data_IF_276763004769
#
_entry.id   IF_276763004769
#
_cell.length_a   1.000
_cell.length_b   1.000
_cell.length_c   1.000
_cell.angle_alpha   90.00
_cell.angle_beta   90.00
_cell.angle_gamma   90.00
#
_symmetry.space_group_name_H-M   'P 1'
#
loop_
_entity.id
_entity.type
_entity.pdbx_description
1 polymer ?
#
# COMPACT_ATOMS: atom_id res chain seq x y z
N UNK A 1 -24.85 16.13 -9.45
CA UNK A 1 -24.67 15.44 -9.81
C UNK A 1 -23.41 14.44 -9.77
N UNK A 2 -22.41 14.97 -8.21
CA UNK A 2 -21.18 14.65 -8.35
C UNK A 2 -20.82 13.49 -7.56
N UNK A 3 -21.59 13.10 -6.05
CA UNK A 3 -21.25 12.35 -5.72
C UNK A 3 -21.44 10.86 -6.25
N UNK A 4 -22.73 10.65 -6.91
CA UNK A 4 -22.72 9.58 -7.37
C UNK A 4 -21.39 8.66 -8.49
N UNK A 5 -20.76 9.94 -9.00
CA UNK A 5 -19.78 9.58 -10.23
C UNK A 5 -18.29 9.36 -9.46
N UNK A 6 -18.44 9.53 -8.35
CA UNK A 6 -17.11 9.67 -7.16
C UNK A 6 -17.23 8.40 -6.92
N UNK A 7 -18.23 7.95 -6.05
CA UNK A 7 -18.46 6.31 -5.77
C UNK A 7 -17.93 5.38 -6.51
N UNK A 8 -18.43 5.26 -8.26
CA UNK A 8 -18.63 4.66 -9.06
C UNK A 8 -16.75 4.55 -9.13
N UNK A 9 -16.15 5.63 -8.90
CA UNK A 9 -14.70 5.56 -8.97
C UNK A 9 -13.63 4.61 -8.14
N UNK A 10 -14.61 5.32 -6.99
CA UNK A 10 -14.27 4.23 -5.78
C UNK A 10 -14.31 2.72 -5.67
N UNK A 11 -15.55 2.01 -6.05
CA UNK A 11 -15.73 0.92 -6.54
C UNK A 11 -14.79 -0.01 -7.42
N UNK A 12 -14.18 0.87 -8.34
CA UNK A 12 -13.37 0.62 -9.19
C UNK A 12 -12.09 0.33 -8.54
N UNK A 13 -11.46 0.99 -7.85
CA UNK A 13 -10.45 1.10 -7.28
C UNK A 13 -10.52 -0.14 -6.45
N UNK A 14 -11.15 -0.53 -5.31
CA UNK A 14 -11.63 -1.06 -4.30
C UNK A 14 -11.78 -2.59 -5.33
N UNK A 15 -12.83 -2.76 -6.64
CA UNK A 15 -12.20 -3.91 -7.26
C UNK A 15 -10.85 -4.49 -7.94
N UNK A 16 -10.48 -3.25 -8.08
CA UNK A 16 -8.73 -2.86 -8.61
C UNK A 16 -8.03 -3.71 -8.07
N UNK A 17 -7.83 -3.17 -6.32
CA UNK A 17 -6.97 -3.63 -5.32
C UNK A 17 -7.62 -5.52 -4.84
N UNK A 18 -8.66 -5.83 -5.02
CA UNK A 18 -8.70 -7.17 -4.69
C UNK A 18 -8.14 -8.19 -6.49
N UNK A 19 -8.41 -7.53 -7.31
CA UNK A 19 -7.87 -8.43 -8.25
C UNK A 19 -6.66 -8.59 -8.25
N UNK A 20 -5.69 -7.06 -7.99
CA UNK A 20 -4.15 -6.91 -8.25
C UNK A 20 -4.12 -7.52 -6.80
N UNK A 21 -4.31 -7.83 -5.36
CA UNK A 21 -3.76 -8.36 -4.85
C UNK A 21 -3.80 -9.87 -4.68
N UNK A 22 -5.17 -10.40 -5.35
CA UNK A 22 -5.49 -11.82 -5.64
C UNK A 22 -4.18 -12.28 -6.72
N UNK A 23 -3.75 -11.47 -7.60
CA UNK A 23 -2.65 -11.63 -8.41
C UNK A 23 -1.38 -11.82 -8.16
N UNK A 24 -1.24 -10.49 -7.34
CA UNK A 24 0.02 -10.40 -6.37
C UNK A 24 0.50 -12.06 -5.70
N UNK A 25 -0.52 -12.28 -5.01
CA UNK A 25 -0.46 -13.20 -3.83
C UNK A 25 -0.47 -14.58 -4.78
N UNK A 26 -1.40 -14.78 -5.72
CA UNK A 26 -1.02 -15.75 -6.67
C UNK A 26 0.56 -15.54 -7.30
N UNK A 27 0.89 -15.10 -7.62
CA UNK A 27 2.52 -14.75 -8.33
C UNK A 27 3.55 -15.33 -7.12
N UNK A 28 3.21 -14.54 -6.00
CA UNK A 28 3.93 -15.24 -4.59
C UNK A 28 4.21 -17.05 -4.60
N UNK A 29 2.45 -17.62 -4.51
CA UNK A 29 2.76 -18.50 -4.26
C UNK A 29 3.05 -19.79 -5.29
N UNK A 30 2.89 -19.59 -6.56
CA UNK A 30 3.68 -19.57 -7.73
C UNK A 30 5.19 -19.60 -7.66
N UNK A 31 5.78 -18.43 -6.92
CA UNK A 31 7.05 -18.56 -7.38
C UNK A 31 7.70 -18.66 -6.00
N UNK A 32 7.64 -18.76 -4.50
CA UNK A 32 8.17 -18.73 -3.57
C UNK A 32 8.98 -17.27 -3.32
N UNK A 33 9.08 -16.43 -4.07
CA UNK A 33 9.40 -15.28 -4.35
C UNK A 33 9.12 -13.95 -2.78
N UNK A 34 10.22 -13.83 -2.00
CA UNK A 34 10.09 -13.10 -0.89
C UNK A 34 9.32 -11.42 -1.00
N UNK A 35 9.88 -11.17 -2.55
CA UNK A 35 9.83 -9.60 -3.11
C UNK A 35 8.66 -9.78 -3.82
N UNK A 36 8.11 -10.88 -3.94
CA UNK A 36 6.61 -10.85 -4.80
C UNK A 36 6.14 -11.23 -3.12
N UNK A 37 6.07 -11.77 -1.81
CA UNK A 37 5.31 -11.26 -0.73
C UNK A 37 5.22 -10.31 -0.22
N UNK A 38 6.33 -9.80 -0.41
CA UNK A 38 6.19 -8.13 0.06
C UNK A 38 5.36 -7.27 -0.51
N UNK A 39 5.26 -7.53 -1.92
CA UNK A 39 4.49 -6.54 -2.92
C UNK A 39 3.18 -6.87 -2.37
N UNK A 40 2.76 -8.36 -2.27
CA UNK A 40 1.39 -8.45 -2.01
C UNK A 40 1.04 -8.54 -0.29
N UNK A 41 1.44 -8.10 0.32
CA UNK A 41 1.09 -7.72 1.94
C UNK A 41 1.09 -6.26 1.84
N UNK A 42 2.10 -5.19 1.04
CA UNK A 42 2.21 -3.53 0.91
C UNK A 42 0.70 -3.59 0.44
N UNK A 43 0.00 -3.93 -0.88
CA UNK A 43 -1.17 -4.40 -0.89
C UNK A 43 -2.49 -4.53 -0.39
N UNK A 44 -2.14 -5.56 0.62
CA UNK A 44 -2.99 -5.62 1.31
C UNK A 44 -3.54 -4.41 2.78
N UNK A 45 -2.11 -4.16 2.90
CA UNK A 45 -1.89 -3.08 4.24
C UNK A 45 -2.56 -1.99 3.55
N UNK A 46 -2.32 -1.88 2.53
CA UNK A 46 -3.58 -0.04 1.87
C UNK A 46 -4.24 -0.65 1.37
N UNK A 47 -4.89 -1.44 0.94
CA UNK A 47 -6.77 -1.47 1.37
C UNK A 47 -7.04 -1.69 2.51
N UNK A 48 -6.47 -2.41 3.38
CA UNK A 48 -6.83 -1.95 4.82
C UNK A 48 -6.86 -0.76 5.69
N UNK A 49 -6.01 -0.28 5.28
CA UNK A 49 -5.38 1.15 5.87
C UNK A 49 -6.93 2.10 4.91
N UNK A 50 -6.74 1.85 3.40
CA UNK A 50 -7.91 2.42 3.35
C UNK A 50 -9.78 2.45 3.58
N UNK A 51 -10.05 1.54 3.98
CA UNK A 51 -10.70 0.78 4.53
C UNK A 51 -11.22 1.52 6.04
N UNK A 52 -10.12 1.56 6.62
CA UNK A 52 -10.06 1.88 7.74
C UNK A 52 -9.98 3.77 8.39
N UNK A 53 -9.35 4.29 7.03
CA UNK A 53 -9.57 5.72 6.98
C UNK A 53 -11.32 5.74 6.18
N UNK A 54 -11.78 5.51 5.42
CA UNK A 54 -13.13 5.62 4.83
C UNK A 54 -14.43 4.87 6.01
N UNK A 55 -14.03 4.60 6.87
CA UNK A 55 -14.91 4.08 8.33
C UNK A 55 -14.72 5.28 9.13
N UNK A 56 -13.25 5.66 9.40
CA UNK A 56 -13.12 7.33 10.38
C UNK A 56 -13.35 8.17 9.81
N UNK A 57 -13.45 8.61 8.44
CA UNK A 57 -13.92 9.37 8.19
C UNK A 57 -15.24 9.81 8.14
N UNK A 58 -15.67 8.60 7.82
CA UNK A 58 -17.53 8.58 8.04
C UNK A 58 -17.68 8.69 9.32
N UNK A 59 -17.23 8.70 10.37
CA UNK A 59 -17.44 8.75 11.92
C UNK A 59 -17.24 9.92 12.45
N UNK A 60 -16.24 10.81 11.41
CA UNK A 60 -15.22 12.26 12.35
C UNK A 60 -16.60 13.30 11.28
N UNK A 61 -17.37 12.86 10.57
CA UNK A 61 -18.15 13.73 10.20
C UNK A 61 -19.59 13.74 11.09
N UNK A 62 -19.90 13.38 12.57
CA UNK A 62 -21.03 13.24 13.39
C UNK A 62 -20.40 14.79 14.09
N UNK A 63 -21.51 14.63 14.48
CA UNK A 63 -21.78 16.58 15.25
C UNK A 63 -21.41 15.75 16.57
N UNK A 64 -21.33 16.81 17.34
CA UNK A 64 -20.28 16.36 18.64
C UNK A 64 -21.77 16.22 19.11
N UNK A 65 -21.72 15.26 20.45
CA UNK A 65 -23.09 14.44 21.07
C UNK A 65 -22.34 14.82 22.91
N UNK A 66 -23.36 13.90 23.43
CA UNK A 66 -23.14 14.39 25.09
C UNK A 66 -21.84 13.71 25.56
N UNK A 67 -21.23 12.27 24.71
CA UNK A 67 -19.64 11.64 24.62
C UNK A 67 -18.88 12.39 24.16
N UNK A 68 -18.81 13.42 23.29
CA UNK A 68 -18.25 13.83 22.01
C UNK A 68 -18.07 15.07 21.79
N UNK A 69 -18.03 16.36 23.16
CA UNK A 69 -18.53 17.35 23.15
C UNK A 69 -17.85 18.23 22.27
N UNK A 70 -16.70 17.97 21.55
CA UNK A 70 -15.83 18.72 20.77
C UNK A 70 -15.52 17.54 19.06
N UNK A 71 -16.96 16.94 19.42
CA UNK A 71 -17.06 16.30 17.84
C UNK A 71 -15.80 14.94 17.71
N UNK A 72 -15.96 14.15 16.36
CA UNK A 72 -15.40 13.20 16.16
C UNK A 72 -14.15 12.98 15.38
N UNK A 73 -13.86 14.27 15.45
CA UNK A 73 -12.51 14.47 14.23
C UNK A 73 -11.43 13.66 14.57
N UNK A 74 -11.30 13.56 15.49
CA UNK A 74 -9.84 12.51 16.24
C UNK A 74 -9.69 11.24 16.02
N UNK A 75 -10.87 10.43 15.13
CA UNK A 75 -10.86 9.69 14.52
C UNK A 75 -9.85 9.62 13.57
N UNK A 76 -9.93 10.72 12.38
CA UNK A 76 -8.92 10.64 11.38
C UNK A 76 -7.74 10.12 12.22
N UNK A 77 -7.10 10.94 13.19
CA UNK A 77 -5.79 10.46 13.58
C UNK A 77 -5.30 9.53 14.50
N UNK A 78 -6.53 8.68 14.82
CA UNK A 78 -6.42 7.03 15.36
C UNK A 78 -6.76 5.99 13.88
N UNK A 79 -7.09 6.64 12.88
CA UNK A 79 -7.22 6.12 11.69
C UNK A 79 -5.67 5.92 11.46
N UNK A 80 -5.05 7.17 10.75
CA UNK A 80 -3.85 7.02 10.56
C UNK A 80 -2.83 6.59 11.22
N UNK A 81 -2.71 6.53 12.49
CA UNK A 81 -2.05 5.65 13.64
C UNK A 81 -2.57 4.26 13.79
N UNK A 82 -3.11 3.72 13.21
CA UNK A 82 -3.46 2.28 13.13
C UNK A 82 -2.84 2.26 11.90
N UNK A 83 -2.97 2.72 10.96
CA UNK A 83 -2.43 2.02 9.32
C UNK A 83 -1.05 2.64 9.60
N UNK A 84 -0.19 3.53 10.05
CA UNK A 84 1.21 3.48 10.20
C UNK A 84 1.74 2.44 11.35
N UNK A 85 0.81 1.88 12.36
CA UNK A 85 1.28 0.56 12.77
C UNK A 85 1.61 -0.48 11.99
N UNK A 86 0.32 -1.06 11.17
CA UNK A 86 0.31 -1.64 10.07
C UNK A 86 1.41 -2.12 9.20
N UNK A 87 1.69 -0.57 8.56
CA UNK A 87 2.26 -0.51 7.95
C UNK A 87 4.16 -1.50 8.49
N UNK A 88 4.32 -0.92 10.10
CA UNK A 88 5.20 -1.04 10.29
C UNK A 88 5.65 -2.69 10.46
N UNK A 89 4.34 -3.30 11.37
CA UNK A 89 4.20 -4.86 11.28
C UNK A 89 4.16 -5.60 10.26
N UNK A 90 3.86 -5.31 9.27
CA UNK A 90 4.11 -5.72 7.93
C UNK A 90 5.64 -5.41 7.36
N UNK A 91 6.35 -4.44 7.55
CA UNK A 91 7.22 -4.27 7.00
C UNK A 91 8.57 -5.05 7.80
N UNK A 92 8.39 -5.35 9.36
CA UNK A 92 9.25 -6.29 10.25
C UNK A 92 8.73 -8.08 9.94
N UNK A 93 7.89 -8.03 9.72
CA UNK A 93 7.18 -9.12 8.71
C UNK A 93 7.79 -9.92 7.53
N UNK A 94 8.20 -8.62 6.67
CA UNK A 94 8.66 -9.11 5.42
C UNK A 94 10.70 -9.22 5.96
N UNK A 95 10.93 -8.30 6.22
CA UNK A 95 12.39 -8.09 6.96
C UNK A 95 12.73 -9.24 7.46
N UNK A 96 12.01 -10.50 8.72
CA UNK A 96 11.42 -11.42 9.14
C UNK A 96 12.59 -12.37 8.21
N UNK A 97 11.09 -12.83 7.42
CA UNK A 97 11.18 -13.19 5.88
C UNK A 97 12.48 -13.64 5.51
N UNK A 98 12.72 -12.39 4.38
CA UNK A 98 13.76 -11.91 3.78
C UNK A 98 14.98 -11.87 4.62
N UNK A 99 15.44 -12.31 5.66
CA UNK A 99 16.83 -12.65 6.24
C UNK A 99 16.67 -14.13 6.75
N UNK A 100 15.53 -14.53 6.15
CA UNK A 100 15.33 -15.89 6.43
C UNK A 100 16.39 -16.68 5.31
N UNK A 101 15.66 -16.03 4.17
CA UNK A 101 15.86 -16.64 2.87
C UNK A 101 17.29 -15.98 2.57
N UNK A 102 17.76 -14.41 3.15
CA UNK A 102 19.13 -14.43 2.80
C UNK A 102 20.59 -15.29 3.15
N UNK A 103 19.55 -15.80 4.51
CA UNK A 103 20.52 -17.29 5.00
C UNK A 103 20.12 -18.44 4.58
N UNK A 104 18.96 -18.81 4.03
CA UNK A 104 18.83 -19.57 3.36
C UNK A 104 18.29 -19.81 2.23
N UNK A 105 18.69 -19.49 1.13
CA UNK A 105 18.40 -19.50 -0.11
C UNK A 105 17.24 -20.73 -0.84
N UNK A 106 16.27 -20.25 -1.14
CA UNK A 106 15.44 -21.64 -1.79
C UNK A 106 15.41 -20.88 -3.06
N UNK A 107 15.31 -21.88 -3.90
CA UNK A 107 14.79 -21.76 -5.08
C UNK A 107 13.87 -21.61 -5.68
N UNK A 108 13.78 -20.61 -6.63
CA UNK A 108 12.42 -19.63 -7.53
C UNK A 108 12.21 -20.55 -8.45
N UNK A 109 10.56 -21.01 -8.26
CA UNK A 109 10.05 -22.05 -9.23
C UNK A 109 9.05 -20.86 -10.34
N UNK A 110 8.97 -21.08 -11.40
CA UNK A 110 7.96 -20.43 -12.16
C UNK A 110 8.28 -19.15 -12.66
N UNK A 111 9.27 -18.27 -12.63
CA UNK A 111 9.94 -17.29 -12.53
C UNK A 111 9.13 -16.03 -13.48
N UNK A 112 8.99 -16.80 -15.03
CA UNK A 112 8.58 -16.18 -16.01
C UNK A 112 6.77 -16.05 -15.89
N UNK A 113 6.20 -16.87 -15.05
CA UNK A 113 4.69 -16.67 -14.70
C UNK A 113 4.01 -15.70 -13.88
N UNK A 114 5.12 -16.03 -12.67
CA UNK A 114 5.63 -14.86 -11.23
C UNK A 114 5.32 -13.24 -11.98
N UNK A 115 6.27 -13.13 -13.10
CA UNK A 115 6.58 -11.96 -13.48
C UNK A 115 5.51 -11.54 -14.38
N UNK A 116 4.90 -12.09 -15.40
CA UNK A 116 3.79 -12.39 -16.01
C UNK A 116 2.48 -11.52 -15.28
N UNK A 117 2.45 -12.17 -14.09
CA UNK A 117 1.08 -12.49 -13.06
C UNK A 117 1.20 -10.49 -12.52
N UNK A 118 2.88 -10.51 -12.02
CA UNK A 118 2.89 -8.90 -11.12
C UNK A 118 2.78 -7.95 -12.45
N UNK A 119 3.70 -8.38 -13.56
CA UNK A 119 3.11 -7.10 -14.18
C UNK A 119 1.80 -6.67 -15.14
N UNK A 120 1.05 -7.79 -14.69
CA UNK A 120 -0.33 -7.64 -15.22
C UNK A 120 -1.20 -6.86 -14.15
N UNK A 121 -0.82 -7.03 -12.96
CA UNK A 121 -1.63 -6.48 -11.75
C UNK A 121 -1.23 -4.59 -11.46
N UNK A 122 0.33 -5.02 -12.07
CA UNK A 122 1.22 -3.46 -12.18
C UNK A 122 0.09 -2.71 -12.73
N UNK A 123 0.12 -3.15 -14.39
CA UNK A 123 -0.86 -2.81 -15.54
C UNK A 123 -2.45 -1.89 -15.21
N UNK A 124 -3.33 -3.24 -14.17
CA UNK A 124 -3.83 -2.69 -13.81
C UNK A 124 -3.87 -1.63 -12.74
N UNK A 125 -2.93 -1.45 -11.74
CA UNK A 125 -3.25 -0.26 -11.05
C UNK A 125 -2.90 1.00 -11.94
N UNK A 126 -1.98 1.06 -12.45
CA UNK A 126 -1.07 1.51 -13.48
C UNK A 126 -2.68 2.25 -14.40
N UNK A 127 -3.08 1.52 -14.34
CA UNK A 127 -4.91 2.00 -15.70
C UNK A 127 -5.62 2.42 -14.78
N UNK A 128 -5.95 1.97 -13.48
CA UNK A 128 -6.79 2.38 -12.52
C UNK A 128 -6.24 4.12 -12.21
N UNK A 129 -4.96 3.94 -11.87
CA UNK A 129 -4.36 5.13 -11.83
C UNK A 129 -5.12 6.35 -12.06
N UNK A 130 -4.54 6.03 -13.30
CA UNK A 130 -4.61 7.34 -14.79
C UNK A 130 -6.23 7.41 -14.71
N UNK A 131 -7.24 6.38 -14.58
CA UNK A 131 -8.52 6.86 -14.61
C UNK A 131 -8.85 7.59 -13.45
N UNK A 132 -8.33 7.25 -12.55
CA UNK A 132 -8.81 8.16 -11.24
C UNK A 132 -8.11 9.51 -11.06
N UNK A 133 -7.19 9.63 -11.20
CA UNK A 133 -6.60 11.25 -11.63
C UNK A 133 -7.06 11.85 -12.50
N UNK A 134 -7.71 11.50 -13.78
CA UNK A 134 -8.58 11.97 -14.30
C UNK A 134 -9.74 12.10 -13.96
N UNK A 135 -10.69 11.35 -13.51
CA UNK A 135 -11.54 11.51 -12.86
C UNK A 135 -11.80 12.55 -11.69
N UNK A 136 -10.69 12.34 -10.84
CA UNK A 136 -10.39 13.43 -9.32
C UNK A 136 -10.09 14.78 -10.06
N UNK A 137 -9.42 14.74 -11.41
CA UNK A 137 -9.11 16.77 -12.02
C UNK A 137 -10.61 16.73 -12.59
N UNK A 138 -11.42 16.34 -12.98
CA UNK A 138 -12.65 16.39 -13.90
C UNK A 138 -13.57 17.21 -12.32
N UNK A 139 -13.77 16.06 -11.52
CA UNK A 139 -14.66 15.98 -10.79
C UNK A 139 -14.73 17.36 -9.52
N UNK A 140 -12.68 17.29 -9.25
CA UNK A 140 -12.37 18.24 -8.10
C UNK A 140 -12.25 17.57 -6.99
N UNK A 141 -12.31 16.08 -7.10
CA UNK A 141 -11.90 15.07 -5.97
C UNK A 141 -11.17 15.08 -5.42
N UNK A 142 -10.83 15.65 -4.24
CA UNK A 142 -8.97 15.57 -3.69
C UNK A 142 -8.92 13.99 -2.98
N UNK A 143 -10.04 13.45 -3.26
CA UNK A 143 -9.96 11.85 -2.23
C UNK A 143 -9.55 11.07 -3.63
N UNK A 144 -10.11 11.32 -4.93
CA UNK A 144 -9.87 10.20 -6.04
C UNK A 144 -8.15 10.77 -6.87
N UNK A 145 -7.81 12.19 -6.14
CA UNK A 145 -6.54 12.23 -6.54
C UNK A 145 -5.47 11.82 -5.60
N UNK A 146 -6.13 11.67 -4.28
CA UNK A 146 -5.14 10.82 -3.54
C UNK A 146 -5.14 9.78 -3.50
N UNK A 147 -6.31 8.69 -3.86
CA UNK A 147 -6.06 7.39 -4.45
C UNK A 147 -4.99 7.30 -5.70
N UNK A 148 -5.68 7.95 -6.42
CA UNK A 148 -4.88 7.76 -7.65
C UNK A 148 -3.08 7.88 -7.14
N UNK A 149 -2.58 8.55 -6.65
CA UNK A 149 -1.12 8.57 -6.31
C UNK A 149 -0.61 8.06 -5.25
N UNK A 150 -1.69 6.78 -4.62
CA UNK A 150 -1.41 5.99 -3.88
C UNK A 150 -1.36 4.67 -4.76
N UNK A 151 -2.16 4.40 -5.84
CA UNK A 151 -1.36 3.65 -6.54
C UNK A 151 -0.82 3.73 -7.68
N UNK A 152 -0.11 4.85 -8.02
CA UNK A 152 1.11 5.38 -8.52
C UNK A 152 2.12 4.70 -8.10
N UNK A 153 2.33 5.03 -6.54
CA UNK A 153 3.46 4.73 -5.45
C UNK A 153 3.13 3.34 -5.66
N UNK A 154 2.15 2.36 -5.95
CA UNK A 154 2.47 0.96 -5.54
C UNK A 154 2.56 0.14 -6.98
N UNK A 155 2.17 0.82 -8.24
CA UNK A 155 3.20 1.02 -9.62
C UNK A 155 4.82 0.91 -9.41
N UNK A 156 5.20 2.08 -8.85
CA UNK A 156 6.80 2.01 -8.88
C UNK A 156 7.56 1.43 -7.67
N UNK A 157 6.83 0.88 -6.87
CA UNK A 157 7.15 -0.44 -5.83
C UNK A 157 6.83 -1.64 -5.81
N UNK A 158 6.10 -2.08 -7.23
CA UNK A 158 6.12 -3.21 -7.60
C UNK A 158 6.86 -3.64 -9.06
N UNK A 159 7.15 -2.09 -10.05
CA UNK A 159 8.45 -2.32 -10.58
C UNK A 159 9.65 -2.31 -10.09
N UNK A 160 9.74 -2.15 -8.96
CA UNK A 160 10.86 -2.46 -8.66
C UNK A 160 11.28 -3.66 -7.75
N UNK A 161 10.09 -4.51 -7.56
CA UNK A 161 10.34 -5.63 -7.07
C UNK A 161 10.42 -6.51 -8.61
N UNK A 162 9.70 -6.48 -9.74
CA UNK A 162 9.77 -6.78 -10.83
C UNK A 162 10.93 -7.16 -11.29
N UNK A 163 11.89 -5.85 -11.50
CA UNK A 163 13.59 -5.90 -11.37
C UNK A 163 13.84 -6.56 -11.03
N UNK A 164 14.20 -6.57 -9.49
CA UNK A 164 14.61 -7.95 -8.73
C UNK A 164 14.74 -8.92 -9.33
N UNK A 165 13.05 -9.62 -9.22
CA UNK A 165 13.22 -10.96 -9.97
C UNK A 165 13.62 -11.09 -11.43
N UNK A 166 13.33 -10.13 -12.00
CA UNK A 166 13.84 -10.42 -13.60
C UNK A 166 15.55 -10.61 -13.76
N UNK A 167 16.19 -9.84 -12.80
CA UNK A 167 17.43 -10.34 -12.16
C UNK A 167 17.71 -11.24 -11.71
N UNK A 168 17.27 -11.85 -10.91
CA UNK A 168 17.31 -13.14 -10.61
C UNK A 168 17.02 -14.40 -11.53
N UNK A 169 15.87 -14.19 -12.60
CA UNK A 169 15.92 -14.89 -13.82
C UNK A 169 17.36 -14.87 -14.52
N UNK A 170 18.08 -13.35 -14.74
CA UNK A 170 19.09 -13.76 -15.21
C UNK A 170 20.36 -13.86 -15.07
N UNK A 171 20.56 -13.61 -14.05
CA UNK A 171 21.39 -14.00 -13.29
C UNK A 171 22.03 -15.42 -12.66
N UNK A 172 21.09 -16.06 -12.52
CA UNK A 172 20.74 -16.90 -11.22
C UNK A 172 21.06 -17.10 -9.72
N UNK A 173 21.15 -15.48 -9.73
CA UNK A 173 21.95 -14.74 -8.06
C UNK A 173 20.28 -14.51 -7.31
N UNK A 174 20.08 -16.09 -6.41
CA UNK A 174 18.65 -15.85 -5.48
C UNK A 174 18.75 -15.09 -4.72
N UNK A 175 19.92 -14.81 -3.87
CA UNK A 175 20.21 -13.19 -2.85
C UNK A 175 19.61 -12.14 -3.23
N UNK A 176 19.62 -11.99 -4.60
CA UNK A 176 18.80 -10.66 -5.22
C UNK A 176 17.24 -10.63 -4.61
N UNK A 177 16.82 -11.68 -4.74
CA UNK A 177 15.22 -11.55 -4.61
C UNK A 177 15.44 -11.28 -2.63
N UNK A 178 15.67 -11.69 -2.08
CA UNK A 178 15.42 -11.18 -0.58
C UNK A 178 16.35 -10.06 -0.42
N UNK A 179 17.07 -9.73 -1.07
CA UNK A 179 17.86 -8.04 -1.30
C UNK A 179 17.11 -6.94 -1.72
N UNK A 180 16.04 -7.31 -2.74
CA UNK A 180 14.84 -6.36 -3.01
C UNK A 180 13.78 -6.08 -2.38
N UNK A 181 13.32 -7.37 -1.27
CA UNK A 181 12.18 -7.19 -0.22
C UNK A 181 13.27 -6.56 0.56
N UNK A 182 13.80 -6.90 1.92
CA UNK A 182 14.71 -6.00 2.17
C UNK A 182 14.85 -4.42 2.23
N UNK A 183 14.90 -3.90 0.93
CA UNK A 183 15.02 -2.36 0.80
C UNK A 183 13.56 -2.09 0.45
N UNK A 184 12.92 -3.01 0.04
CA UNK A 184 11.36 -2.41 0.29
C UNK A 184 10.77 -2.52 1.43
N UNK A 185 11.29 -3.09 2.74
CA UNK A 185 10.42 -3.84 3.95
C UNK A 185 11.29 -2.39 4.77
N UNK A 186 12.28 -1.93 4.31
CA UNK A 186 12.68 -0.90 4.75
C UNK A 186 12.57 0.57 4.31
N UNK A 187 12.03 0.79 2.74
CA UNK A 187 11.55 1.94 2.54
C UNK A 187 9.60 2.21 3.15
N UNK A 188 8.85 0.85 3.41
CA UNK A 188 7.88 0.86 4.23
C UNK A 188 7.79 1.17 5.35
N UNK A 189 9.14 0.74 6.47
CA UNK A 189 9.42 1.45 7.37
C UNK A 189 9.33 2.72 7.85
N UNK A 190 10.30 3.17 6.89
CA UNK A 190 10.56 4.68 6.80
C UNK A 190 8.81 5.43 7.05
N UNK A 191 8.24 4.93 5.78
CA UNK A 191 6.93 5.47 5.56
C UNK A 191 6.04 5.54 6.96
N UNK A 192 6.21 4.02 7.52
CA UNK A 192 5.16 3.39 8.63
C UNK A 192 5.53 4.47 10.04
N UNK A 193 7.08 4.27 9.90
CA UNK A 193 7.60 5.63 11.21
C UNK A 193 7.18 7.11 10.77
N UNK A 194 7.25 7.51 9.73
CA UNK A 194 7.18 8.97 9.73
C UNK A 194 5.22 8.93 9.78
N UNK A 195 4.63 8.36 9.17
CA UNK A 195 3.04 8.29 9.40
C UNK A 195 2.52 8.28 11.28
N UNK A 196 3.48 7.48 11.80
CA UNK A 196 3.46 7.58 13.01
C UNK A 196 3.86 8.50 13.78
N UNK A 197 4.98 8.83 13.82
CA UNK A 197 5.49 10.93 13.84
C UNK A 197 4.79 11.53 13.86
N UNK A 198 3.83 11.68 12.76
CA UNK A 198 2.99 12.64 12.04
C UNK A 198 1.94 12.85 12.89
N UNK A 199 0.93 11.67 13.34
CA UNK A 199 -0.21 11.49 13.99
C UNK A 199 -0.07 11.25 15.32
N UNK A 200 1.02 11.20 16.05
CA UNK A 200 1.32 11.44 17.41
C UNK A 200 1.51 12.58 17.80
N UNK A 201 2.31 13.44 16.53
CA UNK A 201 2.40 15.04 16.75
C UNK A 201 1.10 15.94 16.84
N UNK A 202 0.19 15.32 15.73
CA UNK A 202 -0.83 15.78 15.61
C UNK A 202 -2.01 15.39 16.83
N UNK A 203 -2.17 14.48 17.69
CA UNK A 203 -2.81 14.33 18.86
C UNK A 203 -2.44 14.67 19.86
N UNK A 204 -1.18 15.27 19.72
CA UNK A 204 -0.25 15.88 21.38
C UNK A 204 -0.33 17.76 20.76
N UNK A 205 -1.72 17.87 19.74
CA UNK A 205 -1.62 19.36 19.75
C UNK A 205 -0.24 20.14 19.79
N UNK A 206 1.07 19.23 19.02
CA UNK A 206 2.28 20.01 18.61
C UNK A 206 2.34 21.24 18.02
N UNK A 207 2.63 21.66 18.41
CA UNK A 207 2.77 23.29 17.75
C UNK A 207 3.54 23.38 15.95
N UNK A 208 3.13 23.59 15.00
CA UNK A 208 3.50 23.61 14.30
C UNK A 208 4.97 24.58 14.23
N UNK A 209 5.81 23.62 12.96
CA UNK A 209 7.18 23.83 12.94
C UNK A 209 7.60 25.44 12.29
N UNK A 210 8.38 25.81 13.10
CA UNK A 210 8.24 27.59 12.88
C UNK A 210 9.17 27.50 11.30
N UNK A 211 8.59 27.91 10.64
CA UNK A 211 9.18 28.44 8.65
C UNK A 211 10.22 28.94 8.94
#
# INVERSE_FOLDING_TARGET
MSSRSARSYAFLSIAAAIVTIALKFGAYLLTGSVGLLSDAIESIVNLVAALVALWALTYADKPADAEHAFGHSKAEYFSSGAEGALIVIAAISIAVESWGRLLHPEPLTQLGLGLALSLFATAINGVVAFILLRAGRRLRSITLRADAHHLFTDVVTSGGVVVGIFLVKVTGALVLDPIVALIVAANITWTGFRLLRETGSALLDAALPKK
#
